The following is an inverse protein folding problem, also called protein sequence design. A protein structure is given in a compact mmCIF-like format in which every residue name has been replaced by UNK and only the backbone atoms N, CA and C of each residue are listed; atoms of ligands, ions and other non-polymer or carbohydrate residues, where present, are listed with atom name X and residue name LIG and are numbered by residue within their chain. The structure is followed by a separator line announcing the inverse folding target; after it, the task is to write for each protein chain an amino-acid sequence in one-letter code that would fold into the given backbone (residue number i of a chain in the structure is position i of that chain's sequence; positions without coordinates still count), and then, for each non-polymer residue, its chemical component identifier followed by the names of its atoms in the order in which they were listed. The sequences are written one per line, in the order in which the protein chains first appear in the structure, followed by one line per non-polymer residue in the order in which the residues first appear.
data_IF_011393166258
#
_entry.id   IF_011393166258
#
_cell.length_a   1.000
_cell.length_b   1.000
_cell.length_c   1.000
_cell.angle_alpha   90.00
_cell.angle_beta   90.00
_cell.angle_gamma   90.00
#
_symmetry.space_group_name_H-M   'P 1'
#
loop_
_entity.id
_entity.type
_entity.pdbx_description
1 polymer ?
#
# COMPACT_ATOMS: atom_id res chain seq x y z
N UNK A 1 -41.99 -44.79 62.54
CA UNK A 1 -41.53 -45.66 61.17
C UNK A 1 -41.20 -45.03 60.28
N UNK A 2 -39.86 -46.35 60.29
CA UNK A 2 -39.04 -45.74 59.16
C UNK A 2 -37.68 -44.83 59.17
N UNK A 3 -36.11 -45.15 59.62
CA UNK A 3 -35.36 -45.95 58.52
C UNK A 3 -35.07 -45.09 57.44
N UNK A 4 -33.69 -44.97 57.21
CA UNK A 4 -32.20 -45.23 57.72
C UNK A 4 -31.14 -43.99 57.18
N UNK A 5 -30.35 -43.61 57.65
CA UNK A 5 -28.84 -44.88 57.95
C UNK A 5 -27.70 -44.14 56.96
N UNK A 6 -27.00 -43.35 57.68
CA UNK A 6 -25.56 -43.62 58.05
C UNK A 6 -24.60 -42.98 56.84
N UNK A 7 -23.26 -42.56 57.07
CA UNK A 7 -22.26 -42.50 56.85
C UNK A 7 -21.43 -41.21 55.65
N UNK A 8 -20.86 -40.45 56.15
CA UNK A 8 -19.04 -40.60 56.93
C UNK A 8 -18.85 -40.10 54.99
N UNK A 9 -17.41 -39.58 55.58
CA UNK A 9 -16.30 -39.38 54.59
C UNK A 9 -15.64 -37.68 54.21
N UNK A 10 -14.85 -37.46 54.99
CA UNK A 10 -13.75 -36.16 54.55
C UNK A 10 -13.18 -37.17 52.84
N UNK A 11 -13.22 -36.35 51.90
CA UNK A 11 -11.86 -36.50 50.97
C UNK A 11 -12.87 -36.16 49.45
N UNK A 12 -12.06 -34.94 49.16
CA UNK A 12 -12.04 -34.46 47.84
C UNK A 12 -10.97 -32.95 47.45
N UNK A 13 -9.89 -33.04 47.64
CA UNK A 13 -8.85 -31.87 46.97
C UNK A 13 -9.53 -30.92 45.56
N UNK A 14 -10.92 -30.71 45.17
CA UNK A 14 -11.14 -30.16 44.41
C UNK A 14 -10.63 -28.31 44.17
N UNK A 15 -9.77 -28.45 43.00
CA UNK A 15 -9.70 -26.85 42.83
C UNK A 15 -11.00 -26.54 43.02
N UNK A 16 -11.33 -24.65 43.20
CA UNK A 16 -12.31 -24.31 43.51
C UNK A 16 -12.84 -23.98 41.75
N UNK A 17 -14.00 -24.19 41.57
CA UNK A 17 -14.86 -24.72 40.48
C UNK A 17 -14.56 -22.81 39.68
N UNK A 18 -14.18 -22.50 38.90
CA UNK A 18 -13.99 -21.00 38.57
C UNK A 18 -15.74 -21.09 37.56
N UNK A 19 -16.76 -20.68 38.43
CA UNK A 19 -17.94 -20.30 37.37
C UNK A 19 -17.29 -19.37 36.53
N UNK A 20 -17.15 -20.00 35.22
CA UNK A 20 -17.17 -19.33 33.74
C UNK A 20 -18.68 -18.07 34.03
N UNK A 21 -18.33 -16.25 34.42
CA UNK A 21 -18.99 -15.39 34.32
C UNK A 21 -19.23 -15.90 32.48
N UNK A 22 -20.37 -15.77 32.28
CA UNK A 22 -21.08 -15.88 31.08
C UNK A 22 -20.62 -14.16 30.41
N UNK A 23 -19.91 -14.14 29.94
CA UNK A 23 -19.16 -12.98 29.31
C UNK A 23 -21.11 -12.40 28.68
N UNK A 24 -21.44 -11.31 29.26
CA UNK A 24 -22.34 -10.50 28.97
C UNK A 24 -22.32 -9.69 27.87
N UNK A 25 -22.46 -9.80 26.32
CA UNK A 25 -22.09 -9.36 25.40
C UNK A 25 -22.59 -7.96 25.84
N UNK A 26 -21.62 -7.45 25.86
CA UNK A 26 -21.76 -6.16 26.16
C UNK A 26 -21.49 -6.16 24.29
N UNK A 27 -22.20 -5.21 23.18
CA UNK A 27 -22.27 -5.34 21.94
C UNK A 27 -20.97 -4.30 21.66
N UNK A 28 -19.84 -4.75 21.38
CA UNK A 28 -18.42 -4.24 21.38
C UNK A 28 -19.33 -3.98 19.64
N UNK A 29 -19.15 -2.33 19.70
CA UNK A 29 -19.15 -1.79 18.68
C UNK A 29 -18.08 -1.79 18.41
N UNK A 30 -17.40 -2.89 17.37
CA UNK A 30 -16.65 -3.07 16.04
C UNK A 30 -17.80 -2.34 15.21
N UNK A 31 -16.62 -1.10 15.04
CA UNK A 31 -16.87 0.11 14.10
C UNK A 31 -16.45 -0.91 12.86
N UNK A 32 -17.50 -0.84 11.80
CA UNK A 32 -16.98 -1.98 10.50
C UNK A 32 -15.54 -0.98 9.95
N UNK A 33 -14.65 -1.73 9.91
CA UNK A 33 -13.44 -1.04 9.47
C UNK A 33 -14.01 -0.56 7.95
N UNK A 34 -13.86 0.56 7.77
CA UNK A 34 -14.51 1.02 6.56
C UNK A 34 -13.63 0.99 5.27
N UNK A 35 -13.53 0.45 4.45
CA UNK A 35 -12.50 -0.07 3.47
C UNK A 35 -12.86 1.08 2.12
N UNK A 36 -11.90 1.82 1.84
CA UNK A 36 -11.80 2.89 0.81
C UNK A 36 -12.19 2.12 -0.46
N UNK A 37 -11.57 0.92 -0.71
CA UNK A 37 -11.18 0.29 -2.04
C UNK A 37 -12.43 0.37 -3.27
N UNK A 38 -14.00 0.06 -2.69
CA UNK A 38 -15.04 0.51 -3.56
C UNK A 38 -16.36 0.94 -3.00
N UNK A 39 -16.73 2.16 -2.40
CA UNK A 39 -18.07 2.29 -1.55
C UNK A 39 -19.30 2.62 -2.55
N UNK A 40 -20.44 2.60 -2.02
CA UNK A 40 -21.51 2.58 -2.53
C UNK A 40 -22.38 4.01 -2.11
N UNK A 41 -23.22 4.63 -2.55
CA UNK A 41 -23.77 5.79 -2.06
C UNK A 41 -24.49 5.54 -0.82
N UNK A 42 -24.73 4.48 -0.19
CA UNK A 42 -25.54 4.15 1.12
C UNK A 42 -24.00 4.12 2.14
N UNK A 43 -22.89 3.41 1.70
CA UNK A 43 -21.48 3.47 1.75
C UNK A 43 -21.07 5.21 2.53
N UNK A 44 -21.59 6.10 1.25
CA UNK A 44 -21.34 7.35 1.33
C UNK A 44 -21.69 8.18 2.15
N UNK A 45 -23.07 7.76 2.79
CA UNK A 45 -23.88 8.66 3.88
C UNK A 45 -23.21 8.58 4.94
N UNK A 46 -22.41 7.38 5.83
CA UNK A 46 -21.54 7.62 6.91
C UNK A 46 -20.42 8.76 6.65
N UNK A 47 -20.29 9.62 5.33
CA UNK A 47 -19.14 9.76 5.00
C UNK A 47 -18.98 11.74 4.96
N UNK A 48 -20.06 11.99 6.32
CA UNK A 48 -20.06 13.75 6.82
C UNK A 48 -18.90 14.60 7.11
N UNK A 49 -17.62 13.61 7.24
CA UNK A 49 -16.36 14.24 7.67
C UNK A 49 -15.02 13.46 6.86
N UNK A 50 -14.57 13.16 5.37
CA UNK A 50 -13.38 13.52 5.28
C UNK A 50 -12.67 14.92 5.94
N UNK A 51 -12.44 14.66 7.09
CA UNK A 51 -11.55 15.72 7.59
C UNK A 51 -10.99 16.57 6.42
N UNK A 52 -11.66 17.50 5.45
CA UNK A 52 -10.98 18.67 4.97
C UNK A 52 -9.37 18.82 5.11
N UNK A 53 -8.43 18.70 4.48
CA UNK A 53 -7.13 19.04 4.75
C UNK A 53 -7.44 20.58 5.32
N UNK A 54 -6.21 21.48 6.63
CA UNK A 54 -7.08 22.64 7.15
C UNK A 54 -6.22 23.37 5.81
N UNK A 55 -6.97 24.36 6.24
CA UNK A 55 -6.89 25.86 4.86
C UNK A 55 -5.50 25.94 4.28
N UNK A 56 -4.67 26.07 5.26
CA UNK A 56 -3.24 26.70 5.20
C UNK A 56 -2.71 25.53 3.96
N UNK A 57 -3.05 24.01 3.98
CA UNK A 57 -2.21 22.95 3.08
C UNK A 57 -3.18 22.91 2.23
N UNK A 58 -4.26 23.80 1.81
CA UNK A 58 -5.04 23.79 0.66
C UNK A 58 -4.23 24.24 -0.58
N UNK A 59 -3.89 22.75 -1.84
CA UNK A 59 -3.21 23.32 -2.96
C UNK A 59 -3.84 24.23 -3.97
N UNK A 60 -2.57 25.42 -3.83
CA UNK A 60 -2.61 26.59 -4.43
C UNK A 60 -2.04 26.21 -6.29
N UNK A 61 -2.65 26.33 -7.09
CA UNK A 61 -1.94 26.06 -8.51
C UNK A 61 -1.62 27.13 -8.72
N UNK A 62 -0.84 26.66 -9.76
CA UNK A 62 0.05 27.84 -10.66
C UNK A 62 -1.20 27.58 -12.06
N UNK A 63 -1.90 28.90 -12.40
CA UNK A 63 -2.66 28.65 -13.34
C UNK A 63 -1.78 29.24 -14.42
N UNK A 64 -2.12 28.12 -15.55
CA UNK A 64 -2.00 27.56 -17.11
C UNK A 64 -0.81 27.04 -17.23
N UNK A 65 -0.22 26.52 -16.01
CA UNK A 65 0.95 25.68 -16.03
C UNK A 65 0.55 24.10 -16.87
N UNK A 66 1.23 23.93 -17.85
CA UNK A 66 1.49 22.73 -17.90
C UNK A 66 2.31 21.91 -16.90
N UNK A 67 1.91 20.73 -17.14
CA UNK A 67 2.56 19.46 -16.15
C UNK A 67 4.18 19.30 -16.57
N UNK A 68 4.70 19.35 -17.77
CA UNK A 68 6.36 19.50 -18.59
C UNK A 68 6.82 20.69 -17.56
N UNK A 69 5.72 21.93 -17.40
CA UNK A 69 6.84 22.71 -17.17
C UNK A 69 6.94 22.93 -15.39
N UNK A 70 6.50 22.18 -14.66
CA UNK A 70 6.03 22.53 -13.03
C UNK A 70 8.06 22.19 -12.43
N UNK A 71 8.35 20.75 -12.83
CA UNK A 71 9.85 21.26 -12.48
C UNK A 71 11.04 22.05 -12.69
N UNK A 72 10.18 23.06 -13.91
CA UNK A 72 11.69 24.30 -14.50
C UNK A 72 10.85 25.37 -12.88
N UNK A 73 9.54 25.51 -12.90
CA UNK A 73 8.76 26.55 -11.95
C UNK A 73 8.74 26.05 -10.47
N UNK A 74 9.64 25.44 -10.02
CA UNK A 74 9.29 24.74 -8.42
C UNK A 74 9.06 26.00 -7.60
N UNK A 75 9.84 27.08 -7.74
CA UNK A 75 9.80 27.95 -6.90
C UNK A 75 8.22 28.94 -6.72
N UNK A 76 7.43 28.81 -7.92
CA UNK A 76 6.00 29.55 -7.87
C UNK A 76 5.19 28.26 -6.83
N UNK A 77 5.97 27.01 -6.70
CA UNK A 77 4.94 25.88 -6.04
C UNK A 77 5.17 26.48 -4.77
N UNK A 78 6.60 26.80 -4.51
CA UNK A 78 7.23 26.66 -3.12
C UNK A 78 6.39 28.20 -2.67
N UNK A 79 6.61 29.24 -3.26
CA UNK A 79 6.17 30.73 -3.06
C UNK A 79 4.67 30.84 -2.82
N UNK A 80 3.77 30.11 -3.72
CA UNK A 80 2.44 30.25 -3.51
C UNK A 80 1.63 29.26 -2.37
N UNK A 81 2.57 28.47 -1.87
CA UNK A 81 2.46 27.60 -0.92
C UNK A 81 2.84 28.71 0.55
N UNK A 82 3.79 29.11 0.39
CA UNK A 82 4.59 29.66 1.57
C UNK A 82 3.48 30.73 1.81
N UNK A 83 3.37 31.59 0.79
CA UNK A 83 1.88 32.35 0.76
C UNK A 83 0.63 31.93 2.03
N UNK A 84 0.09 30.70 1.02
CA UNK A 84 -1.15 30.31 1.94
C UNK A 84 -1.17 30.10 3.30
N UNK A 85 0.43 29.22 4.07
CA UNK A 85 0.25 28.74 5.27
C UNK A 85 0.93 29.87 5.55
N UNK A 86 1.29 31.81 5.35
CA UNK A 86 1.55 32.39 6.04
C UNK A 86 -0.04 33.31 6.15
N UNK A 87 -0.87 33.29 5.41
CA UNK A 87 -2.34 33.81 5.49
C UNK A 87 -3.27 32.70 6.03
N UNK A 88 -2.60 31.46 6.21
CA UNK A 88 -3.25 30.55 7.28
C UNK A 88 -2.30 29.64 8.61
N UNK A 89 -1.99 30.19 9.02
CA UNK A 89 -0.55 29.79 9.90
C UNK A 89 -1.12 28.91 10.72
N UNK A 90 -0.68 27.49 10.94
CA UNK A 90 -1.19 26.70 12.04
C UNK A 90 -0.86 27.36 13.74
N UNK A 91 -1.19 27.40 15.01
CA UNK A 91 -0.06 27.99 15.86
C UNK A 91 0.47 27.13 16.17
N UNK A 92 1.56 28.44 16.76
CA UNK A 92 2.83 28.05 17.52
C UNK A 92 4.13 27.65 16.09
N UNK A 93 3.73 28.46 14.59
CA UNK A 93 4.38 27.84 13.42
C UNK A 93 5.34 29.65 13.86
N UNK A 94 6.37 29.32 13.69
CA UNK A 94 7.43 30.70 13.39
C UNK A 94 7.58 30.43 11.61
N UNK A 95 8.59 31.90 11.27
CA UNK A 95 8.08 31.62 9.99
C UNK A 95 9.30 30.99 9.60
N UNK A 96 10.66 30.69 9.76
CA UNK A 96 11.21 29.54 9.45
C UNK A 96 10.52 28.27 9.11
N UNK A 97 9.79 27.68 10.08
CA UNK A 97 9.34 26.52 9.90
C UNK A 97 7.85 26.69 9.05
N UNK A 98 7.08 27.59 8.67
CA UNK A 98 6.55 28.06 7.53
C UNK A 98 7.04 27.53 6.39
N UNK A 99 8.24 28.87 6.60
CA UNK A 99 9.11 28.47 4.35
C UNK A 99 9.69 26.71 4.77
N UNK A 100 9.75 26.07 5.40
CA UNK A 100 10.69 24.66 5.53
C UNK A 100 9.49 24.03 5.32
N UNK A 101 8.33 24.06 5.85
CA UNK A 101 7.40 23.20 5.38
C UNK A 101 6.57 23.70 4.12
N UNK A 102 6.54 25.22 3.49
CA UNK A 102 6.42 25.31 2.11
C UNK A 102 7.49 24.98 0.85
N UNK A 103 8.72 25.03 1.38
CA UNK A 103 9.71 23.79 0.53
C UNK A 103 9.28 22.87 0.17
N UNK A 104 8.99 21.73 1.21
CA UNK A 104 8.42 20.64 1.41
C UNK A 104 7.28 20.17 0.42
N UNK A 105 6.19 20.66 0.41
CA UNK A 105 5.17 21.06 0.26
C UNK A 105 5.13 21.43 -1.60
N UNK A 106 5.64 22.38 -1.65
CA UNK A 106 5.70 22.92 -3.09
C UNK A 106 6.77 22.03 -3.95
N UNK A 107 7.54 21.67 -3.37
CA UNK A 107 8.66 20.39 -3.99
C UNK A 107 7.86 19.05 -4.83
N UNK A 108 7.19 18.52 -3.53
CA UNK A 108 6.45 17.22 -3.49
C UNK A 108 5.07 17.81 -4.76
N UNK A 109 4.37 19.17 -4.61
CA UNK A 109 3.71 19.19 -5.62
C UNK A 109 3.70 19.56 -7.25
N UNK A 110 5.25 19.91 -7.10
CA UNK A 110 5.81 20.42 -8.62
C UNK A 110 6.12 19.19 -9.10
N UNK A 111 6.62 18.09 -8.38
CA UNK A 111 7.21 16.56 -8.83
C UNK A 111 6.13 15.91 -9.03
N UNK A 112 4.81 15.31 -8.62
CA UNK A 112 3.49 15.49 -8.26
C UNK A 112 3.48 15.54 -9.72
N UNK A 113 2.98 16.53 -10.05
CA UNK A 113 2.77 17.81 -11.15
C UNK A 113 3.11 16.89 -12.58
N UNK A 114 4.41 17.12 -12.27
CA UNK A 114 5.02 17.03 -13.72
C UNK A 114 5.22 15.07 -14.05
N UNK A 115 5.39 14.61 -12.80
CA UNK A 115 5.61 13.15 -13.17
C UNK A 115 4.04 12.19 -13.30
N UNK A 116 3.26 12.60 -12.74
CA UNK A 116 1.31 12.26 -12.98
C UNK A 116 0.82 12.97 -13.76
N UNK A 117 1.26 14.04 -14.52
CA UNK A 117 0.53 14.75 -15.56
C UNK A 117 -0.58 15.13 -14.58
N UNK A 118 -0.73 15.62 -13.42
CA UNK A 118 -1.79 16.41 -12.68
C UNK A 118 -2.07 17.79 -13.48
N UNK A 119 -3.40 17.64 -13.65
CA UNK A 119 -4.13 18.58 -14.12
C UNK A 119 -5.37 19.60 -12.88
N UNK A 120 -5.39 20.38 -13.39
CA UNK A 120 -6.49 20.89 -12.06
C UNK A 120 -8.01 20.22 -12.01
N UNK A 121 -7.99 19.22 -12.95
CA UNK A 121 -9.22 18.48 -12.62
C UNK A 121 -9.12 17.44 -11.49
N UNK A 122 -7.88 16.79 -11.49
CA UNK A 122 -7.39 15.78 -10.89
C UNK A 122 -7.59 16.70 -9.23
N UNK A 123 -7.50 17.52 -9.19
CA UNK A 123 -7.60 18.03 -7.67
C UNK A 123 -9.04 18.50 -6.88
N UNK A 124 -9.09 18.03 -5.60
CA UNK A 124 -10.37 18.53 -5.17
C UNK A 124 -11.20 19.54 -4.82
N UNK A 125 -12.04 20.41 -5.39
CA UNK A 125 -12.52 21.96 -5.69
C UNK A 125 -11.92 22.59 -4.19
N UNK A 126 -12.50 21.77 -3.38
CA UNK A 126 -12.66 22.02 -1.89
C UNK A 126 -11.67 22.31 -1.13
N UNK A 127 -10.02 21.25 -1.66
CA UNK A 127 -9.23 21.56 -1.05
C UNK A 127 -8.23 22.50 -2.11
N UNK A 128 -8.49 23.05 -2.82
CA UNK A 128 -7.72 23.84 -3.81
C UNK A 128 -8.08 25.49 -2.85
N UNK A 129 -6.79 26.25 -3.10
CA UNK A 129 -6.48 27.61 -2.81
C UNK A 129 -6.76 28.52 -4.08
N UNK A 130 -6.81 29.80 -3.83
CA UNK A 130 -7.02 30.85 -5.05
C UNK A 130 -5.89 31.04 -6.01
N UNK A 131 -4.76 30.38 -6.58
CA UNK A 131 -3.74 30.57 -7.44
C UNK A 131 -3.33 31.72 -6.89
N UNK A 132 -1.81 31.83 -6.90
CA UNK A 132 -1.02 33.22 -6.57
C UNK A 132 -0.26 33.42 -8.47
N UNK A 133 -0.04 32.81 -9.06
CA UNK A 133 0.84 32.77 -10.21
C UNK A 133 -0.32 31.96 -11.23
N UNK A 134 -0.08 33.01 -12.33
CA UNK A 134 0.00 32.23 -13.84
C UNK A 134 1.08 31.93 -14.09
N UNK A 135 0.82 30.99 -15.00
CA UNK A 135 2.08 30.20 -16.19
C UNK A 135 1.63 31.23 -17.64
N UNK A 136 2.46 31.59 -18.52
CA UNK A 136 2.68 32.32 -19.56
C UNK A 136 3.56 30.83 -20.20
N UNK A 137 3.21 30.18 -21.13
CA UNK A 137 3.86 29.41 -21.66
C UNK A 137 5.12 29.99 -23.21
N UNK A 138 5.90 29.63 -22.92
CA UNK A 138 7.07 30.05 -24.45
C UNK A 138 6.33 30.65 -25.65
N UNK A 139 6.77 31.92 -26.23
CA UNK A 139 6.12 32.15 -27.28
C UNK A 139 7.26 31.85 -28.63
N UNK A 140 6.96 31.94 -29.65
CA UNK A 140 8.56 31.46 -30.55
C UNK A 140 9.28 32.56 -30.69
N UNK A 141 10.84 31.57 -30.50
CA UNK A 141 11.71 32.51 -29.97
C UNK A 141 12.22 32.16 -28.76
N UNK A 142 11.48 31.90 -27.39
CA UNK A 142 11.55 31.96 -26.50
C UNK A 142 11.99 30.58 -25.57
N UNK A 143 12.64 30.15 -25.03
CA UNK A 143 13.29 28.64 -24.53
C UNK A 143 12.41 28.23 -23.03
N UNK A 144 11.46 29.16 -22.40
CA UNK A 144 10.89 28.88 -21.28
C UNK A 144 9.67 29.90 -21.12
N UNK A 145 8.65 29.65 -20.39
CA UNK A 145 8.03 30.42 -20.09
C UNK A 145 7.82 30.81 -18.90
N UNK A 146 7.17 32.32 -18.33
CA UNK A 146 7.44 33.03 -17.61
C UNK A 146 5.82 32.82 -16.76
N UNK A 147 6.73 33.37 -15.36
CA UNK A 147 5.69 32.85 -14.32
C UNK A 147 5.23 34.86 -13.59
N UNK A 148 4.28 34.68 -13.96
CA UNK A 148 3.42 36.02 -13.63
C UNK A 148 2.54 36.00 -12.97
N UNK A 149 2.25 37.28 -11.67
CA UNK A 149 1.32 37.35 -10.25
C UNK A 149 -0.23 37.49 -10.63
N UNK A 150 -0.83 36.71 -10.22
CA UNK A 150 -2.06 37.04 -10.84
C UNK A 150 -2.78 38.39 -10.63
N UNK A 151 -3.66 39.14 -11.85
CA UNK A 151 -4.68 39.94 -11.01
C UNK A 151 -5.51 40.23 -10.34
N UNK A 152 -5.58 41.01 -8.88
CA UNK A 152 -6.23 40.54 -7.91
C UNK A 152 -5.99 40.24 -6.50
N UNK A 153 -4.11 40.38 -6.46
CA UNK A 153 -3.85 40.17 -5.14
C UNK A 153 -4.17 41.83 -4.36
N UNK A 154 -3.96 41.74 -3.44
CA UNK A 154 -3.66 43.34 -2.41
C UNK A 154 -2.16 43.34 -2.91
N UNK A 155 -2.03 44.80 -2.64
CA UNK A 155 -0.73 45.33 -2.77
C UNK A 155 0.45 44.24 -1.90
N UNK A 156 0.15 44.25 -0.68
CA UNK A 156 1.23 43.27 0.23
C UNK A 156 1.40 42.08 -0.40
N UNK A 157 0.08 41.16 -0.62
CA UNK A 157 0.41 39.77 -1.34
C UNK A 157 1.22 40.19 -2.71
N UNK A 158 0.99 40.46 -3.31
CA UNK A 158 1.53 41.16 -4.75
C UNK A 158 3.34 41.36 -4.55
N UNK A 159 3.78 41.90 -3.53
CA UNK A 159 5.31 42.29 -2.62
C UNK A 159 5.93 41.54 -2.08
N UNK A 160 4.81 40.47 -1.32
CA UNK A 160 5.58 39.38 -0.78
C UNK A 160 5.41 38.44 -2.31
N UNK A 161 4.87 38.36 -3.04
CA UNK A 161 4.64 37.46 -4.60
C UNK A 161 5.91 37.91 -5.19
N UNK A 162 6.63 39.07 -5.37
CA UNK A 162 7.51 39.87 -6.34
C UNK A 162 9.08 39.36 -5.80
N UNK A 163 9.00 39.21 -4.47
CA UNK A 163 10.59 39.19 -3.98
C UNK A 163 11.21 37.87 -4.05
N UNK A 164 12.25 37.67 -4.45
CA UNK A 164 13.20 36.40 -5.01
C UNK A 164 13.09 35.79 -3.22
N UNK A 165 12.76 34.14 -3.95
CA UNK A 165 13.43 33.22 -2.96
C UNK A 165 14.80 33.27 -2.50
N UNK A 166 15.20 33.37 -0.85
CA UNK A 166 16.73 33.11 -1.44
C UNK A 166 16.51 31.57 -0.45
N UNK A 167 17.75 30.61 -0.82
CA UNK A 167 17.74 29.04 -0.27
C UNK A 167 19.34 28.97 -0.15
N UNK A 168 19.20 29.31 1.40
CA UNK A 168 20.52 28.32 2.53
C UNK A 168 20.93 27.76 1.49
N UNK A 169 22.02 26.80 1.62
CA UNK A 169 22.56 25.97 1.29
C UNK A 169 22.21 24.48 1.62
N UNK A 170 22.32 24.77 3.02
CA UNK A 170 21.29 23.22 3.66
C UNK A 170 19.73 23.34 3.12
N UNK A 171 19.00 24.24 2.69
CA UNK A 171 17.68 24.23 1.93
C UNK A 171 18.02 23.65 0.75
N UNK A 172 18.84 23.91 -0.35
CA UNK A 172 19.45 23.23 -1.44
C UNK A 172 19.49 22.16 -1.45
N UNK A 173 20.07 22.18 -0.20
CA UNK A 173 20.67 19.86 0.05
C UNK A 173 19.29 19.31 -0.08
N UNK A 174 18.48 20.23 0.84
CA UNK A 174 17.28 19.07 1.26
C UNK A 174 16.23 19.22 0.03
N UNK A 175 16.16 20.72 -0.51
CA UNK A 175 15.65 20.03 -1.99
C UNK A 175 15.63 19.06 -2.95
N UNK A 176 16.95 18.85 -2.87
CA UNK A 176 16.89 17.42 -3.69
C UNK A 176 17.09 16.63 -3.38
N UNK A 177 16.80 16.23 -1.50
CA UNK A 177 16.54 15.34 -1.28
C UNK A 177 14.96 14.67 -1.23
N UNK A 178 14.31 16.05 -0.72
CA UNK A 178 12.72 15.76 -1.47
C UNK A 178 12.41 15.82 -2.67
N UNK A 179 13.10 16.33 -3.89
CA UNK A 179 12.40 16.06 -5.51
C UNK A 179 12.36 14.30 -5.53
N UNK A 180 13.34 13.80 -4.66
CA UNK A 180 13.61 11.82 -5.07
C UNK A 180 12.43 11.27 -4.30
N UNK A 181 12.14 12.16 -2.87
CA UNK A 181 11.32 11.18 -2.11
C UNK A 181 9.80 11.47 -3.00
N UNK A 182 9.65 13.25 -3.19
CA UNK A 182 8.51 13.20 -3.93
C UNK A 182 7.80 12.26 -4.98
N UNK A 183 9.10 11.67 -5.63
CA UNK A 183 8.70 10.73 -6.96
C UNK A 183 7.67 9.32 -6.51
N UNK A 184 8.33 9.33 -5.40
CA UNK A 184 7.16 8.02 -4.34
C UNK A 184 5.78 8.38 -3.76
N UNK A 185 5.66 9.81 -3.36
CA UNK A 185 4.42 10.30 -2.96
C UNK A 185 2.95 9.49 -3.60
N UNK A 186 2.85 9.87 -4.63
CA UNK A 186 1.63 9.49 -5.47
C UNK A 186 1.57 7.66 -5.26
N UNK A 187 2.20 7.68 -5.68
CA UNK A 187 3.04 6.07 -5.86
C UNK A 187 2.14 5.04 -4.52
N UNK A 188 2.92 5.79 -3.52
CA UNK A 188 2.97 4.81 -1.94
C UNK A 188 1.29 5.14 -1.76
N UNK A 189 1.17 6.51 -1.24
CA UNK A 189 -0.10 6.74 -1.21
C UNK A 189 -1.23 5.42 -1.82
N UNK A 190 -1.30 5.89 -3.12
CA UNK A 190 -2.18 4.56 -3.82
C UNK A 190 -1.56 3.41 -3.10
N UNK A 191 -0.58 2.82 -3.04
CA UNK A 191 -0.46 1.32 -2.57
C UNK A 191 -1.03 1.21 -1.00
N UNK A 192 -0.88 2.39 -0.20
CA UNK A 192 -1.62 2.11 0.87
C UNK A 192 -3.20 1.72 1.05
N UNK A 193 -3.47 3.28 0.01
CA UNK A 193 -4.88 2.75 -0.18
C UNK A 193 -5.46 1.41 -0.36
N UNK A 194 -4.43 0.64 -1.25
CA UNK A 194 -4.97 -0.81 -2.00
C UNK A 194 -4.74 -1.92 -1.00
N UNK A 195 -3.36 -1.44 0.01
CA UNK A 195 -3.77 -2.28 1.86
C UNK A 195 -4.25 -2.31 2.56
N UNK A 196 -4.52 -0.91 2.45
CA UNK A 196 -5.29 -0.73 3.68
C UNK A 196 -6.35 0.37 4.33
N UNK A 197 -6.71 0.87 2.99
CA UNK A 197 -7.70 1.89 2.41
C UNK A 197 -7.61 3.08 3.28
N UNK A 198 -6.38 3.70 3.11
CA UNK A 198 -6.05 4.76 3.94
C UNK A 198 -4.68 5.28 3.26
N UNK A 199 -4.80 6.23 2.54
CA UNK A 199 -3.21 7.20 2.22
C UNK A 199 -2.15 7.53 2.23
N UNK A 200 -2.38 7.51 3.82
CA UNK A 200 -1.18 7.53 4.36
C UNK A 200 -1.26 7.27 5.82
N UNK A 201 -0.83 6.21 7.03
CA UNK A 201 -0.73 6.07 8.50
C UNK A 201 0.72 6.25 8.67
N UNK A 202 1.16 7.70 9.65
CA UNK A 202 2.04 7.85 10.10
C UNK A 202 3.15 6.62 11.37
N UNK A 203 2.21 5.87 11.71
CA UNK A 203 2.53 4.66 12.49
C UNK A 203 3.63 3.97 12.08
N UNK A 204 4.75 3.34 12.43
CA UNK A 204 5.47 2.74 11.81
C UNK A 204 5.35 1.42 12.17
N UNK A 205 4.24 1.00 13.46
CA UNK A 205 3.60 -0.44 13.26
C UNK A 205 3.14 -0.98 11.59
N UNK A 206 2.48 -0.34 11.87
CA UNK A 206 1.42 -0.48 10.29
C UNK A 206 2.55 -0.52 8.94
N UNK A 207 1.73 -1.22 7.77
CA UNK A 207 2.37 -1.84 6.72
C UNK A 207 2.65 -0.51 5.46
N UNK A 208 1.49 0.53 5.81
CA UNK A 208 1.29 2.21 5.00
C UNK A 208 2.95 2.80 5.56
N UNK A 209 2.77 2.88 7.33
CA UNK A 209 4.01 3.62 7.34
C UNK A 209 5.25 3.22 7.42
N UNK A 210 5.77 1.06 7.23
CA UNK A 210 6.62 1.36 6.68
C UNK A 210 7.07 1.12 5.10
N UNK A 211 6.07 1.33 4.33
CA UNK A 211 6.08 1.63 3.41
C UNK A 211 6.86 3.08 3.35
N UNK A 212 6.60 4.33 3.82
CA UNK A 212 7.04 5.53 3.82
C UNK A 212 8.09 5.46 4.44
N UNK A 213 8.17 4.78 5.71
CA UNK A 213 9.71 4.73 6.10
C UNK A 213 10.80 4.27 5.25
N UNK A 214 10.95 3.19 4.55
CA UNK A 214 11.94 2.55 3.84
C UNK A 214 12.48 3.54 2.93
N UNK A 215 11.56 4.65 2.08
CA UNK A 215 11.73 5.89 1.43
C UNK A 215 12.77 6.48 2.23
N UNK A 216 12.34 6.76 3.31
CA UNK A 216 12.81 8.20 4.57
C UNK A 216 14.32 7.16 4.76
N UNK A 217 14.26 6.00 4.98
CA UNK A 217 15.95 5.36 5.29
C UNK A 217 16.70 5.26 4.20
N UNK A 218 15.99 5.10 2.79
CA UNK A 218 17.06 5.49 1.84
C UNK A 218 17.05 6.74 1.20
N UNK A 219 17.10 7.92 2.00
CA UNK A 219 17.56 9.41 1.41
C UNK A 219 17.61 10.30 2.63
N UNK A 220 16.65 9.89 3.60
CA UNK A 220 16.90 11.10 4.64
C UNK A 220 18.34 10.40 6.06
N UNK A 221 18.86 9.64 5.57
CA UNK A 221 20.47 9.24 6.54
C UNK A 221 21.25 10.30 6.28
N UNK A 222 21.16 11.33 5.03
CA UNK A 222 22.53 12.06 5.21
C UNK A 222 22.32 12.97 5.76
N UNK A 223 24.19 13.27 6.23
CA UNK A 223 23.81 14.65 7.46
C UNK A 223 23.28 15.64 7.29
N UNK A 224 23.53 16.28 6.26
CA UNK A 224 22.84 17.38 5.72
C UNK A 224 21.11 17.29 5.61
N UNK A 225 20.33 16.33 5.28
CA UNK A 225 19.28 16.20 5.17
C UNK A 225 18.84 16.29 7.00
N UNK A 226 19.47 15.32 7.46
CA UNK A 226 18.84 15.51 9.03
C UNK A 226 19.07 16.13 9.81
N UNK A 227 20.13 17.08 9.98
CA UNK A 227 20.20 18.73 10.37
C UNK A 227 19.36 19.58 9.72
N UNK A 228 18.76 19.05 8.58
CA UNK A 228 17.77 20.24 8.25
C UNK A 228 16.66 20.02 8.73
N UNK A 229 16.93 18.70 8.86
CA UNK A 229 15.37 18.15 8.88
C UNK A 229 14.75 18.49 10.31
N UNK A 230 15.91 17.93 11.63
CA UNK A 230 16.03 18.49 12.72
C UNK A 230 14.04 18.14 13.93
N UNK A 231 14.39 19.14 14.20
CA UNK A 231 13.06 19.29 15.44
C UNK A 231 11.39 18.93 14.47
N UNK A 232 11.74 19.62 12.93
CA UNK A 232 10.67 19.55 12.54
C UNK A 232 9.75 18.45 11.82
N UNK A 233 10.90 16.81 11.98
CA UNK A 233 10.72 15.97 10.83
C UNK A 233 9.35 15.44 10.96
N UNK A 234 8.41 15.64 12.08
CA UNK A 234 6.81 15.04 12.24
C UNK A 234 6.63 15.47 11.54
N UNK A 235 6.51 16.98 11.43
CA UNK A 235 5.77 18.04 10.41
C UNK A 235 5.89 17.72 9.05
N UNK A 236 7.33 17.65 8.35
CA UNK A 236 7.78 17.53 7.53
C UNK A 236 7.38 16.04 6.67
N UNK A 237 7.35 15.41 7.80
CA UNK A 237 6.76 13.83 8.03
C UNK A 237 5.51 13.85 6.87
N UNK A 238 4.12 14.52 7.73
CA UNK A 238 2.72 14.43 7.66
C UNK A 238 2.46 15.52 6.28
N UNK A 239 3.72 16.65 6.27
CA UNK A 239 3.15 17.67 5.08
C UNK A 239 3.57 16.91 4.40
N UNK A 240 4.55 16.19 3.57
CA UNK A 240 5.20 15.43 2.50
C UNK A 240 4.18 14.16 2.29
N UNK A 241 4.15 13.42 3.34
CA UNK A 241 3.31 12.27 2.80
C UNK A 241 2.16 12.06 2.92
N UNK A 242 1.40 13.40 3.46
CA UNK A 242 0.03 13.32 3.65
C UNK A 242 -0.60 14.71 2.83
N UNK A 243 0.11 15.79 3.75
CA UNK A 243 -0.79 16.91 3.03
C UNK A 243 -0.27 17.51 1.77
N UNK A 244 0.90 17.21 0.60
CA UNK A 244 1.67 17.54 -0.17
C UNK A 244 0.42 17.27 -1.77
N UNK A 245 -0.17 15.80 -1.04
CA UNK A 245 -1.12 14.94 -2.53
C UNK A 245 -2.50 14.66 -2.02
N UNK A 246 -2.73 14.97 -1.00
CA UNK A 246 -3.83 14.61 -0.40
C UNK A 246 -5.29 14.76 -1.19
N UNK A 247 -5.32 16.26 -1.61
CA UNK A 247 -6.27 16.45 -2.70
C UNK A 247 -6.17 15.94 -3.87
N UNK A 248 -5.27 14.98 -4.29
CA UNK A 248 -5.29 14.49 -5.44
C UNK A 248 -6.30 13.12 -6.05
N UNK A 249 -7.29 13.28 -6.68
CA UNK A 249 -8.23 12.55 -7.06
C UNK A 249 -6.98 10.84 -7.03
N UNK A 250 -8.35 10.22 -6.01
CA UNK A 250 -8.20 8.63 -5.60
C UNK A 250 -7.94 8.24 -7.33
N UNK A 251 -8.43 8.61 -8.43
CA UNK A 251 -8.56 8.24 -9.60
C UNK A 251 -6.58 7.27 -10.21
N UNK A 252 -6.28 8.68 -9.67
CA UNK A 252 -4.41 9.29 -10.20
C UNK A 252 -3.39 8.21 -9.15
N UNK A 253 -3.79 8.60 -8.28
CA UNK A 253 -3.09 7.38 -6.81
C UNK A 253 -3.17 5.93 -7.07
N UNK A 254 -4.77 5.37 -7.80
CA UNK A 254 -4.62 4.00 -8.08
C UNK A 254 -4.18 3.96 -9.54
N UNK A 255 -4.15 4.56 -10.11
CA UNK A 255 -3.39 4.68 -11.72
C UNK A 255 -1.74 4.35 -11.23
N UNK A 256 -0.87 5.05 -10.59
CA UNK A 256 -0.11 5.17 -10.53
C UNK A 256 0.22 3.99 -9.75
N UNK A 257 -0.60 3.93 -8.81
CA UNK A 257 0.06 2.16 -7.58
C UNK A 257 0.06 1.30 -8.72
N UNK A 258 -0.86 0.77 -9.88
CA UNK A 258 -0.76 -0.25 -10.45
C UNK A 258 0.19 -0.30 -11.84
N UNK A 259 0.50 0.76 -11.84
CA UNK A 259 1.50 1.15 -13.27
C UNK A 259 2.45 0.21 -13.18
N UNK A 260 3.01 -0.89 -14.30
CA UNK A 260 4.57 -1.18 -14.07
C UNK A 260 5.25 -0.27 -14.87
N UNK A 261 4.64 0.60 -15.79
CA UNK A 261 5.70 2.06 -16.35
C UNK A 261 5.83 3.10 -15.18
N UNK A 262 5.11 2.97 -14.04
CA UNK A 262 5.85 4.14 -12.78
C UNK A 262 6.46 2.99 -12.44
N UNK A 263 6.67 1.97 -11.60
CA UNK A 263 7.97 1.06 -11.34
C UNK A 263 8.99 1.25 -12.18
N UNK A 264 8.83 0.55 -13.25
CA UNK A 264 10.14 1.07 -13.90
C UNK A 264 10.83 2.64 -13.89
N UNK A 265 9.71 3.21 -13.87
CA UNK A 265 10.54 4.94 -13.54
C UNK A 265 11.11 5.24 -11.82
N UNK A 266 10.58 4.75 -11.36
CA UNK A 266 10.86 4.62 -10.12
C UNK A 266 12.30 3.74 -9.56
N UNK A 267 12.41 2.53 -10.59
CA UNK A 267 13.55 2.05 -10.53
C UNK A 267 14.71 2.95 -10.94
N UNK A 268 14.45 3.36 -12.37
CA UNK A 268 15.07 4.43 -13.08
C UNK A 268 15.99 5.43 -12.05
N UNK A 269 14.95 6.08 -11.55
CA UNK A 269 15.19 7.50 -10.56
C UNK A 269 16.07 6.82 -9.27
N UNK A 270 16.37 5.46 -9.15
CA UNK A 270 16.65 4.99 -8.22
C UNK A 270 15.60 4.78 -7.26
N UNK A 271 14.29 5.28 -6.49
CA UNK A 271 13.63 5.09 -5.68
C UNK A 271 13.15 3.60 -5.92
N UNK A 272 14.23 2.77 -5.54
CA UNK A 272 13.88 1.23 -5.51
C UNK A 272 13.04 0.62 -4.42
N UNK A 273 13.02 1.52 -2.93
CA UNK A 273 12.20 1.35 -2.03
C UNK A 273 10.74 1.13 -2.03
N UNK A 274 10.55 2.35 -3.17
CA UNK A 274 8.88 2.48 -3.40
C UNK A 274 8.68 1.77 -4.88
N UNK A 275 9.79 1.34 -5.82
CA UNK A 275 9.33 0.78 -6.92
C UNK A 275 9.47 -1.12 -6.19
N UNK A 276 9.77 -1.52 -5.16
CA UNK A 276 9.58 -2.88 -5.13
C UNK A 276 7.86 -3.25 -4.78
N UNK A 277 7.44 -2.12 -3.90
CA UNK A 277 6.01 -2.35 -3.49
C UNK A 277 4.87 -2.08 -5.03
N UNK A 278 5.27 -1.87 -6.04
CA UNK A 278 4.62 -2.04 -7.55
C UNK A 278 4.35 -2.87 -8.17
N UNK A 279 3.62 -3.22 -8.60
CA UNK A 279 2.40 -2.96 -9.05
C UNK A 279 1.63 -3.00 -7.58
N UNK A 280 1.16 -2.67 -6.41
CA UNK A 280 0.68 -2.61 -5.66
C UNK A 280 -0.41 -3.39 -5.81
N UNK A 281 -1.15 -4.80 -5.03
CA UNK A 281 -2.09 -5.55 -5.34
C UNK A 281 -2.96 -5.55 -3.61
N UNK A 282 -3.79 -6.01 -3.82
CA UNK A 282 -4.73 -6.21 -2.44
C UNK A 282 -3.85 -7.50 -1.63
N UNK A 283 -3.57 -7.55 -0.48
CA UNK A 283 -2.50 -8.48 0.56
C UNK A 283 -3.54 -10.04 0.32
N UNK A 284 -4.76 -10.24 0.25
CA UNK A 284 -5.64 -11.10 -0.39
C UNK A 284 -5.45 -11.83 -1.50
N UNK A 285 -5.43 -10.83 -2.89
CA UNK A 285 -4.91 -11.11 -3.87
C UNK A 285 -3.80 -12.03 -4.22
N UNK A 286 -2.52 -10.92 -3.23
CA UNK A 286 -1.35 -11.19 -3.37
C UNK A 286 -0.72 -13.03 -2.72
N UNK A 287 -1.90 -13.07 -1.78
CA UNK A 287 -1.93 -14.54 -1.15
C UNK A 287 -2.24 -15.41 -2.11
N UNK A 288 -3.42 -15.08 -2.41
CA UNK A 288 -4.00 -16.24 -3.71
C UNK A 288 -3.30 -16.27 -4.90
N UNK A 289 -2.15 -15.50 -5.37
CA UNK A 289 -1.67 -15.90 -6.08
C UNK A 289 0.01 -16.29 -6.06
N UNK A 290 -0.18 -16.21 -4.48
CA UNK A 290 1.02 -17.00 -4.17
C UNK A 290 0.86 -18.52 -3.64
N UNK A 291 -0.34 -18.56 -3.55
CA UNK A 291 -1.33 -19.76 -3.01
C UNK A 291 -0.93 -20.96 -4.86
N UNK A 292 -1.51 -20.21 -6.02
CA UNK A 292 -1.18 -20.90 -6.80
C UNK A 292 -0.23 -21.15 -7.51
N UNK A 293 0.87 -19.79 -7.17
CA UNK A 293 2.18 -20.22 -7.77
C UNK A 293 3.15 -21.63 -6.97
N UNK A 294 2.54 -21.30 -5.88
CA UNK A 294 3.17 -22.87 -4.95
C UNK A 294 2.20 -23.99 -5.38
N UNK A 295 1.65 -24.10 -5.41
CA UNK A 295 0.26 -25.66 -6.07
C UNK A 295 1.02 -25.33 -7.30
N UNK A 296 1.22 -24.50 -8.45
CA UNK A 296 2.14 -25.20 -9.53
C UNK A 296 3.39 -25.68 -9.34
N UNK A 297 3.95 -25.49 -8.83
CA UNK A 297 5.33 -26.21 -8.59
C UNK A 297 5.22 -27.46 -7.78
N UNK A 298 4.12 -27.69 -6.99
CA UNK A 298 4.01 -28.83 -5.96
C UNK A 298 3.44 -29.84 -6.94
N UNK A 299 2.38 -29.63 -7.43
CA UNK A 299 1.35 -30.14 -8.04
C UNK A 299 2.10 -31.62 -8.98
N UNK A 300 3.02 -31.61 -9.60
CA UNK A 300 3.54 -32.58 -10.68
C UNK A 300 3.77 -33.65 -9.65
N UNK A 301 4.35 -33.29 -8.60
CA UNK A 301 5.29 -34.00 -7.28
C UNK A 301 3.79 -34.98 -7.35
N UNK A 302 2.47 -34.27 -6.61
CA UNK A 302 1.43 -35.22 -5.89
C UNK A 302 0.77 -35.70 -7.18
N UNK A 303 0.59 -35.39 -7.98
CA UNK A 303 0.07 -36.30 -9.85
C UNK A 303 0.66 -37.45 -9.68
N UNK A 304 2.22 -37.38 -9.60
CA UNK A 304 3.25 -38.85 -9.40
C UNK A 304 2.48 -40.14 -8.75
N UNK A 305 1.91 -39.89 -7.73
CA UNK A 305 1.16 -40.77 -6.86
C UNK A 305 -0.09 -40.73 -6.66
N UNK A 306 -0.73 -40.01 -7.51
CA UNK A 306 -2.11 -40.22 -8.04
C UNK A 306 -3.38 -39.16 -6.88
N UNK A 307 -2.74 -38.14 -6.56
CA UNK A 307 -2.65 -36.99 -6.28
C UNK A 307 -3.28 -35.63 -7.16
N UNK A 308 -3.71 -34.83 -6.20
CA UNK A 308 -3.53 -33.10 -6.86
C UNK A 308 -4.06 -32.07 -6.15
N UNK A 309 -3.56 -30.83 -6.61
CA UNK A 309 -4.51 -29.48 -6.23
C UNK A 309 -4.84 -28.90 -7.41
N UNK A 310 -6.15 -28.37 -7.76
CA UNK A 310 -7.07 -27.98 -8.26
C UNK A 310 -6.83 -26.71 -7.97
N UNK A 311 -6.42 -25.77 -8.82
CA UNK A 311 -6.26 -23.89 -8.44
C UNK A 311 -7.35 -22.92 -9.63
N UNK A 312 -8.35 -24.04 -10.36
CA UNK A 312 -8.72 -23.63 -11.56
C UNK A 312 -10.24 -22.24 -10.65
N UNK A 313 -10.61 -22.38 -9.32
CA UNK A 313 -11.69 -21.72 -8.68
C UNK A 313 -11.07 -20.15 -7.84
N UNK A 314 -10.24 -20.87 -7.27
CA UNK A 314 -9.07 -19.56 -7.10
C UNK A 314 -8.35 -18.59 -8.29
N UNK A 315 -8.30 -19.09 -9.17
CA UNK A 315 -8.06 -18.65 -10.76
C UNK A 315 -8.81 -17.46 -10.77
N UNK A 316 -10.13 -18.27 -11.38
CA UNK A 316 -11.22 -17.75 -11.28
C UNK A 316 -11.62 -16.82 -10.21
N UNK A 317 -11.32 -16.35 -9.28
CA UNK A 317 -11.76 -15.74 -8.03
C UNK A 317 -10.77 -14.73 -8.55
N UNK A 318 -9.20 -14.72 -8.94
CA UNK A 318 -8.49 -13.83 -8.95
C UNK A 318 -8.82 -12.87 -10.17
N UNK A 319 -8.94 -13.54 -11.47
CA UNK A 319 -9.61 -13.06 -12.54
C UNK A 319 -10.77 -12.10 -12.40
N UNK A 320 -11.83 -12.14 -11.67
CA UNK A 320 -12.60 -11.60 -11.36
C UNK A 320 -12.54 -10.55 -10.28
N UNK A 321 -11.54 -10.53 -10.00
CA UNK A 321 -10.79 -8.84 -8.70
C UNK A 321 -10.52 -8.57 -10.40
N UNK A 322 -9.58 -8.92 -11.41
CA UNK A 322 -9.15 -8.04 -12.26
C UNK A 322 -10.20 -7.70 -13.29
N UNK A 323 -11.15 -8.48 -13.50
CA UNK A 323 -12.43 -7.96 -14.36
C UNK A 323 -13.12 -6.21 -13.92
N UNK A 324 -12.66 -6.07 -12.32
CA UNK A 324 -13.20 -5.12 -11.86
C UNK A 324 -12.09 -4.09 -11.25
N UNK A 325 -11.74 -2.76 -12.17
CA UNK A 325 -10.87 -2.03 -11.97
C UNK A 325 -10.93 -1.51 -10.47
N UNK A 326 -9.56 -0.75 -10.10
CA UNK A 326 -9.55 -0.12 -9.27
C UNK A 326 -10.40 1.35 -9.28
N UNK A 327 -10.94 1.79 -8.43
CA UNK A 327 -11.37 3.46 -8.39
C UNK A 327 -12.92 3.62 -9.47
N UNK A 328 -12.96 2.18 -9.45
CA UNK A 328 -14.58 2.79 -10.67
C UNK A 328 -15.70 2.48 -9.53
N UNK A 329 -16.49 3.69 -9.80
CA UNK A 329 -17.39 3.40 -8.95
C UNK A 329 -18.23 2.91 -10.02
N UNK A 330 -19.17 1.65 -8.90
CA UNK A 330 -20.33 1.03 -9.55
C UNK A 330 -20.15 0.47 -11.29
N UNK A 331 -18.90 -0.60 -11.00
CA UNK A 331 -18.43 -1.19 -12.65
C UNK A 331 -19.49 -2.33 -13.70
N UNK A 332 -20.60 -1.67 -13.32
CA UNK A 332 -21.91 -2.61 -13.46
C UNK A 332 -21.12 -4.74 -13.47
N UNK A 333 -22.62 -5.02 -14.11
CA UNK A 333 -22.44 -6.70 -14.06
C UNK A 333 -21.25 -6.98 -15.03
N UNK A 334 -21.29 -8.00 -14.50
CA UNK A 334 -19.76 -8.67 -15.78
C UNK A 334 -20.42 -9.32 -16.97
N UNK A 335 -19.92 -8.32 -18.44
CA UNK A 335 -20.54 -9.59 -19.04
C UNK A 335 -20.15 -10.83 -19.58
N UNK A 336 -20.94 -11.89 -20.06
CA UNK A 336 -21.13 -13.41 -19.42
C UNK A 336 -19.92 -14.01 -18.41
N UNK A 337 -20.74 -13.47 -17.37
CA UNK A 337 -20.40 -13.87 -15.68
C UNK A 337 -20.39 -15.53 -16.22
N UNK A 338 -19.25 -16.11 -15.23
CA UNK A 338 -18.86 -17.84 -14.77
C UNK A 338 -20.05 -17.80 -13.88
N UNK A 339 -20.59 -19.21 -14.16
CA UNK A 339 -21.92 -19.64 -13.34
C UNK A 339 -21.35 -20.09 -11.61
N UNK A 340 -19.92 -20.23 -11.49
CA UNK A 340 -18.93 -20.36 -10.22
C UNK A 340 -19.07 -19.53 -9.70
N UNK A 341 -19.23 -18.14 -10.07
CA UNK A 341 -18.94 -16.81 -9.61
C UNK A 341 -20.07 -16.33 -8.63
N UNK A 342 -20.31 -16.28 -6.89
CA UNK A 342 -20.94 -16.25 -6.03
C UNK A 342 -21.88 -14.74 -6.62
N UNK A 343 -23.09 -15.01 -6.32
CA UNK A 343 -23.84 -13.92 -6.95
C UNK A 343 -23.71 -12.43 -6.30
N UNK A 344 -23.34 -12.35 -5.20
CA UNK A 344 -23.09 -11.51 -4.05
C UNK A 344 -21.41 -10.39 -5.10
N UNK A 345 -20.62 -11.43 -5.68
CA UNK A 345 -19.91 -10.71 -6.48
C UNK A 345 -20.01 -9.67 -6.89
N UNK A 346 -20.23 -8.41 -7.04
CA UNK A 346 -20.91 -7.67 -7.85
C UNK A 346 -19.70 -6.49 -8.10
N UNK A 347 -18.39 -6.13 -7.21
CA UNK A 347 -17.65 -5.26 -7.64
C UNK A 347 -16.17 -5.65 -6.86
N UNK A 348 -15.26 -4.97 -7.04
CA UNK A 348 -14.47 -5.31 -6.56
C UNK A 348 -13.70 -6.08 -5.05
N UNK A 349 -14.56 -5.06 -4.21
CA UNK A 349 -14.55 -5.25 -3.08
C UNK A 349 -15.08 -6.74 -2.70
N UNK A 350 -16.25 -7.40 -3.15
CA UNK A 350 -16.76 -8.41 -3.15
C UNK A 350 -15.76 -9.55 -3.72
N UNK A 351 -15.35 -9.07 -4.33
CA UNK A 351 -14.36 -10.08 -5.45
C UNK A 351 -13.31 -10.36 -4.63
N UNK A 352 -12.78 -9.22 -4.18
CA UNK A 352 -11.73 -9.31 -2.78
C UNK A 352 -12.00 -10.37 -1.57
N UNK A 353 -13.19 -10.11 -1.31
CA UNK A 353 -13.55 -10.45 0.05
C UNK A 353 -14.16 -12.51 -0.53
N UNK A 354 -14.19 -12.08 -1.33
CA UNK A 354 -14.15 -13.85 -2.01
C UNK A 354 -12.97 -14.78 -2.42
N UNK A 355 -11.92 -13.92 -2.78
CA UNK A 355 -10.55 -14.50 -3.13
C UNK A 355 -10.13 -14.74 -1.86
N UNK A 356 -10.01 -13.84 -0.01
CA UNK A 356 -9.94 -13.84 1.16
C UNK A 356 -10.64 -15.23 1.62
N UNK A 357 -11.73 -15.14 1.47
CA UNK A 357 -12.74 -16.13 1.94
C UNK A 357 -11.87 -17.61 1.74
N UNK A 358 -11.49 -17.89 -0.26
CA UNK A 358 -10.77 -19.16 -0.31
C UNK A 358 -9.12 -18.85 0.17
N UNK A 359 -8.61 -18.44 0.44
CA UNK A 359 -7.45 -18.21 0.81
C UNK A 359 -7.64 -18.35 2.30
N UNK A 360 -8.52 -18.13 3.05
CA UNK A 360 -8.49 -18.24 4.45
C UNK A 360 -8.96 -20.19 4.34
N UNK A 361 -9.94 -20.42 3.68
CA UNK A 361 -10.25 -21.73 3.64
C UNK A 361 -9.75 -23.17 3.61
N UNK A 362 -8.49 -22.21 2.19
CA UNK A 362 -7.30 -23.34 1.90
C UNK A 362 -6.16 -23.17 2.64
N UNK A 363 -6.09 -22.31 3.50
CA UNK A 363 -4.60 -21.60 4.50
C UNK A 363 -4.54 -23.51 5.24
N UNK A 364 -4.75 -24.13 5.44
CA UNK A 364 -4.08 -25.34 5.70
C UNK A 364 -3.36 -26.21 4.88
N UNK A 365 -4.10 -26.63 3.11
CA UNK A 365 -3.67 -26.88 1.93
C UNK A 365 -2.35 -26.22 1.65
N UNK A 366 -2.55 -25.04 1.49
CA UNK A 366 -1.39 -24.25 1.40
C UNK A 366 -0.23 -24.22 2.19
N UNK A 367 -0.30 -24.18 3.57
CA UNK A 367 1.20 -24.73 4.04
C UNK A 367 1.54 -25.96 4.13
N UNK A 368 0.63 -27.03 4.24
CA UNK A 368 0.96 -28.32 3.92
C UNK A 368 1.48 -27.96 2.18
N UNK A 369 1.15 -27.93 1.12
CA UNK A 369 2.11 -27.77 0.17
C UNK A 369 3.04 -26.88 0.04
N UNK A 370 3.66 -25.67 1.14
CA UNK A 370 4.51 -24.72 1.67
C UNK A 370 5.72 -25.56 2.39
N UNK A 371 5.29 -26.78 3.26
CA UNK A 371 6.19 -27.03 4.12
C UNK A 371 6.67 -28.19 3.07
N UNK A 372 6.16 -29.19 1.97
CA UNK A 372 6.66 -29.69 1.22
C UNK A 372 7.54 -28.92 0.56
N UNK A 373 7.47 -28.22 -0.31
CA UNK A 373 8.07 -27.08 -1.10
C UNK A 373 9.14 -26.73 -0.72
N UNK A 374 8.84 -26.26 0.83
CA UNK A 374 10.32 -26.01 1.42
C UNK A 374 11.20 -27.53 1.71
N UNK A 375 10.65 -28.30 2.20
CA UNK A 375 11.82 -29.65 2.23
C UNK A 375 12.44 -29.97 0.65
N UNK A 376 11.38 -29.98 -0.16
CA UNK A 376 11.81 -30.47 -1.86
C UNK A 376 13.14 -29.63 -1.89
N UNK A 377 13.42 -27.83 -1.44
CA UNK A 377 13.41 -26.72 -2.06
C UNK A 377 14.91 -26.92 -1.48
N UNK A 378 14.83 -27.60 0.30
CA UNK A 378 16.07 -27.53 1.18
C UNK A 378 17.36 -29.01 0.92
N UNK A 379 16.38 -30.01 0.07
CA UNK A 379 17.03 -31.56 -0.50
C UNK A 379 17.83 -31.04 -1.81
N UNK A 380 17.25 -29.92 -2.68
CA UNK A 380 17.84 -30.01 -3.94
C UNK A 380 18.64 -29.07 -3.93
N UNK A 381 19.82 -28.94 -2.50
CA UNK A 381 20.39 -28.00 -3.10
C UNK A 381 21.90 -28.26 -3.51
N UNK A 382 21.73 -27.60 -5.19
CA UNK A 382 22.93 -27.61 -6.05
C UNK A 382 22.35 -27.00 -7.33
N UNK A 383 21.84 -26.46 -7.79
CA UNK A 383 22.03 -25.93 -9.54
C UNK A 383 21.19 -24.12 -9.29
N UNK A 384 22.27 -23.24 -9.59
CA UNK A 384 21.97 -22.17 -9.69
C UNK A 384 21.01 -21.53 -10.85
N UNK A 385 20.29 -22.37 -10.92
CA UNK A 385 19.72 -22.10 -11.89
C UNK A 385 17.74 -21.69 -12.32
N UNK A 386 18.24 -21.72 -10.82
CA UNK A 386 15.86 -21.54 -10.80
C UNK A 386 15.49 -20.44 -9.90
N UNK A 387 15.93 -19.40 -10.45
CA UNK A 387 14.86 -18.18 -10.27
C UNK A 387 13.47 -17.89 -9.72
N UNK A 388 13.01 -19.00 -10.04
CA UNK A 388 11.77 -19.17 -8.96
C UNK A 388 11.37 -19.81 -8.15
N UNK A 389 12.32 -20.47 -7.66
CA UNK A 389 12.56 -20.87 -6.19
C UNK A 389 12.33 -20.06 -5.17
N UNK A 390 13.60 -19.54 -5.35
CA UNK A 390 14.22 -18.49 -4.62
C UNK A 390 12.81 -17.31 -4.11
N UNK A 391 11.68 -16.98 -5.26
CA UNK A 391 11.03 -15.81 -4.57
C UNK A 391 9.63 -16.37 -4.12
N UNK A 392 9.34 -17.98 -3.82
CA UNK A 392 8.39 -18.44 -3.29
C UNK A 392 8.97 -18.42 -1.56
N UNK A 393 10.43 -18.99 -1.66
CA UNK A 393 10.30 -18.97 -0.07
C UNK A 393 10.76 -17.99 0.56
N UNK A 394 10.81 -17.03 -0.23
CA UNK A 394 11.03 -15.09 0.03
C UNK A 394 9.30 -14.84 0.24
N UNK A 395 8.99 -15.40 -0.02
CA UNK A 395 7.13 -14.60 -0.02
C UNK A 395 6.63 -14.82 1.64
N UNK A 396 6.23 -13.24 1.60
CA UNK A 396 5.46 -13.11 2.47
C UNK A 396 4.24 -13.46 3.51
N UNK A 397 3.12 -14.16 2.03
CA UNK A 397 2.28 -14.55 2.20
C UNK A 397 2.50 -16.05 2.69
N UNK A 398 3.52 -16.51 2.16
CA UNK A 398 3.73 -18.01 2.46
C UNK A 398 4.54 -17.87 3.89
N UNK A 399 4.81 -17.16 4.33
CA UNK A 399 6.11 -17.08 5.72
C UNK A 399 4.90 -16.98 6.70
N UNK A 400 3.81 -16.95 6.40
CA UNK A 400 2.75 -15.84 7.53
C UNK A 400 2.05 -17.49 7.46
N UNK A 401 2.23 -18.47 6.79
CA UNK A 401 1.20 -19.82 7.20
C UNK A 401 2.46 -20.62 7.75
N UNK A 402 3.56 -20.41 8.00
CA UNK A 402 4.54 -21.09 8.78
C UNK A 402 4.23 -20.62 10.53
N UNK A 403 3.80 -19.63 10.63
CA UNK A 403 3.18 -19.37 12.08
C UNK A 403 1.86 -19.49 12.22
N UNK A 404 1.24 -19.11 11.51
CA UNK A 404 -0.22 -19.39 11.77
C UNK A 404 -0.96 -21.01 11.30
N UNK A 405 -0.44 -21.94 10.49
CA UNK A 405 -0.54 -23.23 10.35
C UNK A 405 0.26 -24.12 10.21
N UNK A 406 1.17 -23.87 11.51
CA UNK A 406 2.48 -25.01 11.89
C UNK A 406 1.86 -26.33 11.74
N UNK A 407 1.16 -26.68 12.21
CA UNK A 407 0.69 -28.15 12.22
C UNK A 407 0.99 -28.62 10.39
N UNK A 408 0.17 -28.15 9.65
CA UNK A 408 -0.43 -28.22 8.61
C UNK A 408 1.05 -28.32 7.73
N UNK A 409 1.85 -27.65 7.53
CA UNK A 409 3.27 -26.90 7.53
C UNK A 409 4.37 -28.55 7.58
N UNK A 410 4.28 -28.64 8.83
CA UNK A 410 5.07 -29.67 9.48
C UNK A 410 4.85 -30.88 8.12
N UNK A 411 3.34 -31.17 8.64
CA UNK A 411 2.40 -32.41 7.89
C UNK A 411 3.51 -32.41 6.33
N UNK A 412 3.22 -31.46 6.12
CA UNK A 412 4.03 -31.68 4.36
C UNK A 412 5.52 -31.24 3.74
N UNK A 413 5.77 -30.47 5.18
CA UNK A 413 7.82 -31.24 4.99
C UNK A 413 7.84 -32.84 5.65
N UNK A 414 6.99 -33.55 6.32
CA UNK A 414 7.19 -34.87 6.30
C UNK A 414 6.56 -35.51 5.23
N UNK A 415 5.75 -35.09 4.07
CA UNK A 415 5.39 -36.18 3.12
C UNK A 415 6.19 -35.98 2.25
N UNK A 416 7.21 -34.73 2.37
CA UNK A 416 8.20 -34.84 0.92
C UNK A 416 9.22 -36.00 1.32
N UNK A 417 9.83 -35.95 2.80
CA UNK A 417 10.35 -37.03 3.20
C UNK A 417 10.00 -38.77 2.64
N UNK A 418 8.56 -38.78 2.27
CA UNK A 418 7.78 -40.15 2.19
C UNK A 418 7.57 -40.02 0.90
N UNK A 419 7.55 -38.75 -0.27
CA UNK A 419 8.05 -38.78 -1.05
C UNK A 419 8.88 -39.34 -1.82
N UNK A 420 9.95 -38.67 -1.26
CA UNK A 420 11.26 -39.00 -1.57
C UNK A 420 11.90 -40.69 -1.32
N UNK A 421 11.81 -41.17 -0.01
CA UNK A 421 11.92 -42.30 -0.15
C UNK A 421 11.25 -43.51 -1.15
N UNK A 422 10.00 -43.20 -1.38
CA UNK A 422 8.59 -44.22 -2.41
C UNK A 422 9.81 -43.55 -4.18
N UNK A 423 10.22 -42.56 -4.27
CA UNK A 423 10.65 -42.42 -5.64
C UNK A 423 12.31 -43.03 -5.07
N UNK A 424 13.11 -43.24 -4.49
CA UNK A 424 14.09 -43.89 -4.35
C UNK A 424 13.87 -44.97 -4.63
N UNK A 425 12.75 -45.86 -4.09
CA UNK A 425 12.67 -46.87 -4.00
C UNK A 425 12.01 -47.59 -5.15
N UNK A 426 11.41 -47.06 -6.30
CA UNK A 426 11.04 -47.09 -7.45
C UNK A 426 12.23 -46.86 -8.43
N UNK A 427 13.17 -46.36 -7.93
CA UNK A 427 14.65 -46.49 -9.26
C UNK A 427 15.21 -47.41 -8.77
N UNK A 428 15.29 -47.87 -7.49
CA UNK A 428 15.64 -49.15 -7.58
C UNK A 428 15.70 -49.99 -8.08
N UNK A 429 14.23 -50.64 -7.99
CA UNK A 429 13.18 -51.78 -8.68
C UNK A 429 13.26 -51.04 -10.04
N UNK A 430 13.55 -50.32 -10.71
CA UNK A 430 13.89 -49.99 -12.27
C UNK A 430 15.18 -50.52 -12.67
N UNK A 431 16.08 -50.30 -11.83
CA UNK A 431 17.42 -50.78 -12.13
C UNK A 431 17.79 -52.06 -11.93
N UNK A 432 17.30 -52.80 -10.85
CA UNK A 432 17.05 -53.96 -11.02
C UNK A 432 16.24 -55.04 -11.86
N UNK A 433 15.22 -54.15 -12.53
CA UNK A 433 14.77 -55.18 -13.51
C UNK A 433 15.52 -55.41 -15.11
N UNK A 434 16.69 -54.66 -14.79
CA UNK A 434 17.80 -54.33 -16.27
C UNK A 434 18.60 -55.07 -16.18
N UNK A 435 18.66 -55.94 -15.23
CA UNK A 435 19.99 -56.78 -14.93
C UNK A 435 19.17 -57.94 -14.93
#
# INVERSE_FOLDING_TARGET
MATDGNTSGTGNNAPPEFRSYKERDLPLMEFPSFDMRNGSPVSAFRLVVRLPVAQGYHWVPVQGMTPEAAMSNIDAFIKSQQMQLTAHPPADWTRERIKKIAICLGISRAVATANHRIQLSDIMPEERASPVFNYRPPVAGETRGTIEIVPGLSDEERAFAAQPIEYTDAEKAAMAVLMRCSLATIPLQGYSLVDCGQDYLSDKGTQSGKAFAAVERQFWGEPAIKDWLGADIKQIQDAMWNKATHPVNLAVKYRACTSQEVKEQLVTAGVGSAAIRLPAMEPEVRAGKSYIALCDVVSPHFEMFGGGVNTDLLELALATVQAYPLGTENPGELQNRDKRIPLNVVNRRTAVHWVSSMVKRNANIAAMCYGFFIAMSDRTLMSAAGGAVDILRHSFSLKKLVRNQLPAYMTGYEMYGDYAAAVAKKQTRSKGALQ
#
